data_IF_692372785162
#
_entry.id   IF_692372785162
#
_cell.length_a   1.000
_cell.length_b   1.000
_cell.length_c   1.000
_cell.angle_alpha   90.00
_cell.angle_beta   90.00
_cell.angle_gamma   90.00
#
_symmetry.space_group_name_H-M   'P 1'
#
loop_
_entity.id
_entity.type
_entity.pdbx_description
1 polymer ?
#
# COMPACT_ATOMS: atom_id res chain seq x y z
N UNK A 1 2.31 -33.37 -33.42
CA UNK A 1 0.87 -33.93 -33.34
C UNK A 1 0.82 -33.03 -31.80
N UNK A 2 0.84 -31.73 -31.54
CA UNK A 2 0.46 -30.69 -30.67
C UNK A 2 -1.18 -30.93 -30.31
N UNK A 3 -0.57 -31.79 -28.96
CA UNK A 3 -1.94 -32.16 -28.63
C UNK A 3 -2.27 -31.24 -27.31
N UNK A 4 -3.75 -30.46 -28.37
CA UNK A 4 -3.92 -29.06 -27.37
C UNK A 4 -4.69 -29.87 -26.29
N UNK A 5 -3.82 -29.41 -24.69
CA UNK A 5 -4.37 -30.01 -23.74
C UNK A 5 -5.90 -28.77 -23.89
N UNK A 6 -6.93 -29.20 -24.08
CA UNK A 6 -8.25 -29.08 -23.54
C UNK A 6 -7.97 -28.60 -22.56
N UNK A 7 -8.05 -27.36 -21.80
CA UNK A 7 -8.03 -26.55 -21.19
C UNK A 7 -9.43 -26.91 -19.74
N UNK A 8 -9.00 -27.95 -18.81
CA UNK A 8 -9.99 -27.84 -17.93
C UNK A 8 -11.36 -26.85 -17.17
N UNK A 9 -12.30 -26.64 -18.21
CA UNK A 9 -12.79 -25.29 -17.31
C UNK A 9 -13.11 -25.33 -15.66
N UNK A 10 -12.43 -25.86 -15.04
CA UNK A 10 -12.97 -26.39 -13.49
C UNK A 10 -12.29 -25.54 -13.02
N UNK A 11 -11.22 -24.78 -12.93
CA UNK A 11 -10.80 -23.44 -12.61
C UNK A 11 -11.41 -21.96 -13.10
N UNK A 12 -11.44 -20.82 -12.61
CA UNK A 12 -11.65 -19.68 -12.99
C UNK A 12 -10.47 -19.08 -13.67
N UNK A 13 -10.41 -18.66 -15.11
CA UNK A 13 -9.49 -18.10 -15.66
C UNK A 13 -8.62 -16.59 -14.96
N UNK A 14 -9.47 -16.07 -13.94
CA UNK A 14 -8.65 -14.92 -12.94
C UNK A 14 -7.66 -16.26 -12.56
N UNK A 15 -7.07 -17.25 -12.35
CA UNK A 15 -6.65 -18.18 -11.77
C UNK A 15 -5.53 -18.65 -12.64
N UNK A 16 -5.25 -18.50 -13.60
CA UNK A 16 -4.55 -18.49 -14.96
C UNK A 16 -3.27 -17.86 -14.98
N UNK A 17 -2.80 -17.91 -14.31
CA UNK A 17 -1.37 -17.09 -14.11
C UNK A 17 -0.26 -18.17 -14.49
N UNK A 18 1.01 -17.95 -15.05
CA UNK A 18 2.10 -18.88 -15.40
C UNK A 18 2.71 -19.49 -14.11
N UNK A 19 2.11 -19.94 -13.92
CA UNK A 19 3.19 -21.12 -12.21
C UNK A 19 4.51 -21.41 -12.91
N UNK A 20 4.94 -21.44 -14.29
CA UNK A 20 6.79 -21.68 -13.74
C UNK A 20 7.35 -21.14 -13.56
N UNK A 21 8.33 -22.33 -12.93
CA UNK A 21 9.59 -21.74 -11.76
C UNK A 21 10.50 -20.50 -12.78
N UNK A 22 10.49 -19.61 -12.38
CA UNK A 22 11.56 -18.63 -13.30
C UNK A 22 12.58 -18.83 -13.24
N UNK A 23 13.50 -18.53 -14.00
CA UNK A 23 15.34 -19.14 -14.46
C UNK A 23 16.31 -18.97 -13.01
N UNK A 24 15.49 -18.23 -12.59
CA UNK A 24 16.67 -17.94 -10.78
C UNK A 24 16.15 -18.96 -10.13
N UNK A 25 14.93 -19.44 -9.82
CA UNK A 25 14.62 -21.02 -9.29
C UNK A 25 15.29 -22.15 -8.56
N UNK A 26 15.50 -22.36 -10.17
CA UNK A 26 16.65 -23.59 -9.99
C UNK A 26 17.71 -23.45 -9.81
N UNK A 27 18.83 -22.28 -10.21
CA UNK A 27 19.96 -21.93 -9.70
C UNK A 27 19.87 -21.83 -8.42
N UNK A 28 19.01 -21.12 -7.38
CA UNK A 28 19.00 -20.59 -6.30
C UNK A 28 19.07 -21.81 -5.29
N UNK A 29 17.83 -22.98 -5.60
CA UNK A 29 18.26 -23.97 -5.25
C UNK A 29 19.05 -24.85 -5.55
N UNK A 30 20.06 -25.20 -6.33
CA UNK A 30 21.28 -25.81 -6.99
C UNK A 30 21.96 -24.97 -6.08
N UNK A 31 22.25 -23.36 -5.77
CA UNK A 31 23.38 -23.04 -5.29
C UNK A 31 23.17 -23.57 -3.27
N UNK A 32 22.13 -23.38 -2.91
CA UNK A 32 21.48 -23.78 -1.47
C UNK A 32 21.70 -24.95 -1.21
N UNK A 33 21.81 -26.51 -2.31
CA UNK A 33 22.19 -27.69 -2.06
C UNK A 33 23.63 -27.62 -1.76
N UNK A 34 25.08 -27.03 -2.99
CA UNK A 34 25.70 -26.95 -2.66
C UNK A 34 26.35 -26.27 -1.18
N UNK A 35 25.36 -25.69 -0.28
CA UNK A 35 25.89 -25.01 0.79
C UNK A 35 27.29 -23.75 0.01
N UNK A 36 26.70 -22.89 -0.96
CA UNK A 36 26.97 -21.94 -1.64
C UNK A 36 26.53 -21.05 -0.49
N UNK A 37 28.05 -19.78 0.03
CA UNK A 37 27.45 -18.67 0.99
C UNK A 37 26.71 -17.88 -0.09
N UNK A 38 25.50 -17.32 -0.24
CA UNK A 38 24.70 -16.48 -0.46
C UNK A 38 24.62 -15.61 -0.06
N UNK A 39 24.62 -14.15 -0.53
CA UNK A 39 23.94 -12.70 0.01
C UNK A 39 22.52 -12.35 -0.42
N UNK A 40 21.60 -12.89 0.34
CA UNK A 40 20.57 -12.31 0.06
C UNK A 40 19.56 -11.16 0.28
N UNK A 41 20.01 -10.23 -0.76
CA UNK A 41 19.67 -8.91 -1.10
C UNK A 41 17.80 -9.10 -0.94
N UNK A 42 17.28 -9.84 -1.23
CA UNK A 42 15.95 -9.79 -1.40
C UNK A 42 15.35 -9.56 -0.43
N UNK A 43 15.42 -10.13 1.14
CA UNK A 43 15.23 -10.37 2.35
C UNK A 43 14.29 -8.82 2.95
N UNK A 44 13.05 -9.29 2.79
CA UNK A 44 12.60 -8.14 3.09
C UNK A 44 11.84 -8.39 4.54
N UNK A 45 11.67 -9.15 4.98
CA UNK A 45 11.02 -9.55 6.23
C UNK A 45 11.54 -8.78 7.62
N UNK A 46 10.96 -7.88 8.38
CA UNK A 46 10.95 -7.16 9.57
C UNK A 46 11.59 -8.20 10.62
N UNK A 47 10.74 -9.03 10.71
CA UNK A 47 11.49 -9.74 12.06
C UNK A 47 12.79 -10.55 11.46
N UNK A 48 12.89 -10.70 11.02
CA UNK A 48 14.26 -11.66 10.36
C UNK A 48 15.88 -10.69 10.30
N UNK A 49 15.26 -9.22 10.37
CA UNK A 49 16.51 -7.90 9.91
C UNK A 49 17.31 -7.90 10.82
N UNK A 50 17.34 -7.90 12.59
CA UNK A 50 17.49 -7.89 13.44
C UNK A 50 16.74 -6.54 13.99
N UNK A 51 15.75 -5.84 13.55
CA UNK A 51 14.55 -5.17 14.83
C UNK A 51 14.53 -5.38 16.01
N UNK A 52 14.53 -4.81 16.99
CA UNK A 52 14.29 -4.94 18.18
C UNK A 52 12.88 -4.81 18.80
N UNK A 53 12.27 -5.35 18.75
CA UNK A 53 10.71 -5.40 19.02
C UNK A 53 10.52 -5.31 20.52
N UNK A 54 9.91 -4.29 20.88
CA UNK A 54 9.10 -4.56 22.44
C UNK A 54 7.86 -5.22 23.18
N UNK A 55 8.61 -6.90 22.85
CA UNK A 55 7.82 -8.25 22.77
C UNK A 55 6.91 -8.45 23.57
N UNK A 56 7.14 -7.83 24.59
CA UNK A 56 6.51 -8.00 26.10
C UNK A 56 4.83 -7.03 26.14
N UNK A 57 5.66 -5.83 25.77
CA UNK A 57 4.47 -4.91 25.28
C UNK A 57 3.26 -5.08 24.58
N UNK A 58 4.34 -5.60 23.24
CA UNK A 58 3.39 -5.92 22.06
C UNK A 58 2.18 -7.29 22.26
N UNK A 59 2.68 -8.75 23.63
CA UNK A 59 2.06 -9.70 23.31
C UNK A 59 1.26 -9.28 24.62
N UNK A 60 1.54 -8.17 25.38
CA UNK A 60 0.38 -7.85 26.60
C UNK A 60 -0.64 -7.21 25.85
N UNK A 61 -0.97 -6.15 25.16
CA UNK A 61 -1.55 -5.53 24.33
C UNK A 61 -2.36 -6.65 23.58
N UNK A 62 -2.19 -7.78 22.98
CA UNK A 62 -2.85 -8.69 22.33
C UNK A 62 -3.52 -9.44 23.19
N UNK A 63 -3.35 -9.98 24.52
CA UNK A 63 -3.77 -10.54 25.53
C UNK A 63 -4.59 -9.74 26.73
N UNK A 64 -5.70 -8.85 26.04
CA UNK A 64 -6.89 -7.79 26.50
C UNK A 64 -8.08 -9.25 26.77
N UNK A 65 -8.68 -9.48 27.42
CA UNK A 65 -9.48 -10.14 27.75
C UNK A 65 -11.04 -9.82 27.03
N UNK A 66 -10.73 -8.55 26.61
CA UNK A 66 -12.42 -8.18 25.69
C UNK A 66 -11.93 -8.83 24.17
N UNK A 67 -11.04 -9.36 24.00
CA UNK A 67 -11.09 -10.17 22.85
C UNK A 67 -11.13 -11.30 22.29
N UNK A 68 -12.07 -12.15 24.02
CA UNK A 68 -12.95 -12.93 23.94
C UNK A 68 -14.43 -12.57 23.57
N UNK A 69 -15.03 -11.46 23.38
CA UNK A 69 -16.29 -11.41 22.85
C UNK A 69 -16.50 -11.33 21.49
N UNK A 70 -17.51 -11.44 20.69
CA UNK A 70 -17.72 -11.26 19.71
C UNK A 70 -18.74 -9.69 19.34
N UNK A 71 -18.39 -8.84 18.43
CA UNK A 71 -18.93 -7.86 18.56
C UNK A 71 -18.66 -7.61 17.05
N UNK A 72 -18.99 -7.77 16.10
CA UNK A 72 -18.38 -7.30 14.77
C UNK A 72 -19.02 -5.79 14.84
N UNK A 73 -18.28 -5.11 14.10
CA UNK A 73 -18.49 -3.99 13.18
C UNK A 73 -18.21 -4.19 11.93
N UNK A 74 -18.64 -4.31 10.71
CA UNK A 74 -17.91 -3.85 9.58
C UNK A 74 -16.85 -3.50 8.77
N UNK A 75 -16.89 -1.49 9.43
CA UNK A 75 -15.90 -1.12 9.34
C UNK A 75 -14.56 -1.17 10.55
N UNK A 76 -14.57 -1.79 11.45
CA UNK A 76 -13.85 -2.54 12.76
C UNK A 76 -14.09 -1.30 13.81
N UNK A 77 -13.63 -2.21 14.54
CA UNK A 77 -14.03 -1.28 16.20
C UNK A 77 -14.02 0.01 16.34
N UNK A 78 -14.96 0.66 16.82
CA UNK A 78 -14.42 2.12 16.98
C UNK A 78 -13.33 2.59 17.74
N UNK A 79 -12.87 1.88 18.76
CA UNK A 79 -11.60 2.06 19.46
C UNK A 79 -10.61 1.95 18.76
N UNK A 80 -10.12 0.87 17.67
CA UNK A 80 -9.76 0.76 16.54
C UNK A 80 -9.46 1.81 15.85
N UNK A 81 -10.79 2.16 15.06
CA UNK A 81 -10.73 3.59 14.20
C UNK A 81 -10.32 5.18 14.39
N UNK A 82 -10.73 5.31 16.14
CA UNK A 82 -9.92 6.18 16.45
C UNK A 82 -8.91 6.51 16.91
N UNK A 83 -8.53 5.17 17.32
CA UNK A 83 -6.59 5.09 17.55
C UNK A 83 -5.85 5.73 16.24
N UNK A 84 -6.67 5.05 14.90
CA UNK A 84 -5.87 5.59 13.69
C UNK A 84 -6.47 6.71 13.59
N UNK A 85 -7.40 7.73 13.93
CA UNK A 85 -7.82 9.07 13.74
C UNK A 85 -7.07 9.51 14.33
N UNK A 86 -6.68 9.41 15.79
CA UNK A 86 -5.92 10.09 16.25
C UNK A 86 -4.43 9.89 16.24
N UNK A 87 -4.09 8.57 15.66
CA UNK A 87 -2.16 9.11 14.74
C UNK A 87 -2.28 9.97 13.75
N UNK A 88 -3.45 9.91 12.72
CA UNK A 88 -3.29 11.26 11.72
C UNK A 88 -3.20 12.56 12.52
N UNK A 89 -3.89 12.74 13.61
CA UNK A 89 -4.10 14.07 14.43
C UNK A 89 -3.49 14.16 14.90
N UNK A 90 -2.27 13.66 15.61
CA UNK A 90 -0.85 13.71 16.08
C UNK A 90 0.27 13.95 14.97
N UNK A 91 -0.17 13.98 13.87
CA UNK A 91 0.73 14.28 12.69
C UNK A 91 0.27 15.91 11.73
N UNK A 92 -0.65 16.24 12.04
CA UNK A 92 -1.30 17.38 11.95
C UNK A 92 -2.21 17.15 10.88
N UNK A 93 -3.00 16.10 11.00
CA UNK A 93 -4.08 15.65 9.82
C UNK A 93 -5.47 15.16 10.45
N UNK A 94 -6.34 16.88 10.49
CA UNK A 94 -7.92 16.20 10.67
C UNK A 94 -8.61 14.50 9.78
N UNK A 95 -9.02 13.68 10.94
CA UNK A 95 -10.07 13.19 10.12
C UNK A 95 -10.95 12.28 11.00
N UNK A 96 -12.26 12.55 10.76
CA UNK A 96 -12.90 11.67 11.41
C UNK A 96 -13.15 10.04 11.52
N UNK A 97 -13.26 9.38 12.61
CA UNK A 97 -13.17 8.10 12.87
C UNK A 97 -13.94 7.31 11.85
N UNK A 98 -15.14 8.04 11.55
CA UNK A 98 -16.60 7.72 10.65
C UNK A 98 -16.01 7.10 9.01
N UNK A 99 -14.87 7.97 9.08
CA UNK A 99 -13.96 7.84 7.48
C UNK A 99 -13.11 6.73 7.42
N UNK A 100 -12.67 6.09 8.46
CA UNK A 100 -11.94 4.99 8.59
C UNK A 100 -12.68 3.69 8.46
N UNK A 101 -11.79 2.74 7.50
CA UNK A 101 -12.04 1.00 7.80
C UNK A 101 -10.99 0.00 7.74
N UNK A 102 -11.02 -0.65 8.62
CA UNK A 102 -9.99 -1.40 8.66
C UNK A 102 -10.04 -2.52 7.80
N UNK A 103 -8.98 -2.94 7.49
CA UNK A 103 -8.86 -4.40 6.78
C UNK A 103 -8.13 -5.13 7.04
N UNK A 104 -7.90 -6.55 6.39
CA UNK A 104 -6.52 -7.35 7.36
C UNK A 104 -4.86 -7.12 6.50
N UNK A 105 -5.10 -5.80 5.68
CA UNK A 105 -4.07 -6.27 4.55
C UNK A 105 -4.32 -4.92 3.89
N UNK A 106 -3.21 -3.93 2.86
CA UNK A 106 -3.47 -2.77 1.92
C UNK A 106 -4.06 -3.51 0.90
N UNK A 107 -3.51 -4.98 0.36
CA UNK A 107 -3.85 -6.20 -0.40
C UNK A 107 -5.37 -6.48 -0.52
N UNK A 108 -5.77 -6.96 0.90
CA UNK A 108 -7.56 -6.60 0.95
C UNK A 108 -8.58 -5.45 1.11
N UNK A 109 -7.70 -4.51 1.06
CA UNK A 109 -8.09 -3.05 0.72
C UNK A 109 -8.02 -2.54 -0.35
N UNK A 110 -7.19 -2.77 -1.37
CA UNK A 110 -7.23 -3.11 -2.83
C UNK A 110 -8.35 -3.31 -3.29
N UNK A 111 -8.69 -5.01 -3.38
CA UNK A 111 -9.53 -5.85 -3.22
C UNK A 111 -11.28 -5.13 -3.07
N UNK A 112 -11.38 -4.75 -2.20
CA UNK A 112 -12.56 -3.71 -2.09
C UNK A 112 -12.71 -2.47 -2.71
N UNK A 113 -11.60 -1.81 -2.55
CA UNK A 113 -12.09 -0.48 -3.65
C UNK A 113 -12.09 -1.03 -4.74
N UNK A 114 -11.17 -2.16 -5.68
CA UNK A 114 -11.67 -2.40 -6.95
C UNK A 114 -13.05 -3.05 -6.90
N UNK A 115 -13.61 -3.73 -6.07
CA UNK A 115 -15.14 -4.29 -6.12
C UNK A 115 -16.23 -2.41 -5.96
N UNK A 116 -15.98 -1.82 -5.41
CA UNK A 116 -16.00 -0.52 -4.75
C UNK A 116 -16.53 0.41 -6.41
N UNK A 117 -15.41 0.48 -6.95
CA UNK A 117 -14.89 1.37 -8.20
C UNK A 117 -15.37 0.90 -9.57
N UNK A 118 -15.42 -0.48 -9.60
CA UNK A 118 -15.22 -0.87 -11.10
C UNK A 118 -15.76 -2.02 -11.39
N UNK A 119 -16.28 -2.37 -12.64
CA UNK A 119 -17.25 -3.45 -12.98
C UNK A 119 -15.50 -4.85 -13.21
N UNK A 120 -16.68 -5.87 -13.82
CA UNK A 120 -15.32 -6.45 -14.64
C UNK A 120 -15.09 -6.07 -16.04
N UNK A 121 -13.43 -5.73 -16.31
CA UNK A 121 -13.28 -5.38 -17.78
C UNK A 121 -12.73 -3.24 -17.21
N UNK A 122 -13.40 -3.31 -16.32
CA UNK A 122 -12.89 -2.01 -16.23
C UNK A 122 -11.69 -1.21 -16.29
N UNK A 123 -11.24 0.01 -17.11
CA UNK A 123 -9.55 -0.14 -16.86
C UNK A 123 -9.71 0.88 -15.37
N UNK A 124 -8.39 0.58 -14.41
CA UNK A 124 -8.12 1.46 -13.65
C UNK A 124 -6.65 2.04 -14.09
N UNK A 125 -5.81 3.08 -13.80
CA UNK A 125 -4.70 4.01 -14.42
C UNK A 125 -3.55 3.46 -12.83
N UNK A 126 -2.52 3.11 -13.65
CA UNK A 126 -1.44 2.68 -12.41
C UNK A 126 -0.37 3.43 -12.60
N UNK A 127 0.86 3.53 -11.60
CA UNK A 127 2.24 4.38 -12.38
C UNK A 127 2.97 2.97 -12.61
N UNK A 128 3.77 3.48 -13.39
CA UNK A 128 5.16 2.38 -13.86
C UNK A 128 6.52 3.17 -13.86
N UNK A 129 7.16 2.30 -13.36
CA UNK A 129 7.11 1.15 -12.60
C UNK A 129 6.04 1.02 -11.53
N UNK A 130 5.49 0.00 -10.91
CA UNK A 130 5.33 -0.08 -9.66
C UNK A 130 5.07 -1.39 -8.89
N UNK A 131 4.25 -1.57 -8.06
CA UNK A 131 4.45 -2.89 -7.31
C UNK A 131 3.54 -4.16 -8.26
N UNK A 132 4.68 -5.11 -8.43
CA UNK A 132 4.06 -6.35 -9.31
C UNK A 132 3.15 -7.35 -8.99
N UNK A 133 2.68 -6.75 -6.91
CA UNK A 133 1.34 -7.48 -6.96
C UNK A 133 0.11 -7.03 -7.15
N UNK A 134 0.02 -5.67 -8.05
CA UNK A 134 -0.93 -4.93 -8.95
C UNK A 134 -1.89 -5.71 -9.90
N UNK A 135 -1.02 -6.49 -10.39
CA UNK A 135 -1.44 -7.24 -11.68
C UNK A 135 -2.15 -8.37 -10.91
N UNK A 136 -1.65 -9.53 -9.80
CA UNK A 136 -2.42 -10.12 -9.89
C UNK A 136 -3.56 -9.64 -8.83
N UNK A 137 -3.99 -8.80 -8.16
CA UNK A 137 -5.06 -8.27 -6.98
C UNK A 137 -5.67 -7.65 -8.66
N UNK A 138 -5.24 -6.83 -9.36
CA UNK A 138 -6.13 -6.71 -10.57
C UNK A 138 -7.02 -7.56 -11.13
N UNK A 139 -6.07 -8.67 -11.72
CA UNK A 139 -7.32 -10.18 -12.16
C UNK A 139 -7.68 -11.07 -11.63
N UNK A 140 -7.53 -11.04 -9.77
CA UNK A 140 -8.50 -11.66 -9.06
C UNK A 140 -9.72 -10.91 -9.22
N UNK A 141 -9.69 -9.70 -9.09
CA UNK A 141 -10.48 -8.64 -9.39
C UNK A 141 -11.36 -8.34 -10.59
N UNK A 142 -11.28 -8.86 -11.13
CA UNK A 142 -10.66 -8.42 -13.02
C UNK A 142 -11.55 -7.18 -13.43
N UNK A 143 -10.23 -6.21 -12.89
CA UNK A 143 -10.24 -5.17 -13.17
C UNK A 143 -8.59 -4.97 -14.48
N UNK A 144 -8.91 -4.56 -15.44
CA UNK A 144 -7.62 -4.08 -15.87
C UNK A 144 -6.77 -2.77 -15.88
N UNK A 145 -5.43 -2.47 -15.80
CA UNK A 145 -4.77 -2.03 -15.37
C UNK A 145 -4.05 -1.41 -16.43
N UNK A 146 -3.94 -0.03 -16.59
CA UNK A 146 -3.36 0.52 -18.17
C UNK A 146 -2.05 1.80 -17.50
N UNK A 147 -0.85 1.34 -17.53
CA UNK A 147 -0.40 2.35 -17.47
C UNK A 147 0.20 3.57 -17.34
N UNK A 148 0.42 4.72 -16.47
CA UNK A 148 1.00 6.05 -16.76
C UNK A 148 2.51 6.04 -16.48
N UNK A 149 3.48 6.48 -17.44
CA UNK A 149 5.12 6.74 -17.05
C UNK A 149 5.39 7.67 -15.90
N UNK A 150 6.53 6.95 -15.07
CA UNK A 150 7.11 7.49 -14.30
C UNK A 150 8.76 8.22 -14.74
N UNK A 151 8.72 9.36 -14.84
CA UNK A 151 9.63 9.68 -15.88
C UNK A 151 11.26 9.57 -15.04
N UNK A 152 11.81 8.80 -15.44
CA UNK A 152 13.58 8.50 -14.79
C UNK A 152 14.35 9.41 -14.64
N UNK A 153 14.06 10.50 -15.74
CA UNK A 153 15.26 11.59 -16.55
C UNK A 153 14.73 12.67 -14.97
N UNK A 154 13.88 12.69 -14.67
CA UNK A 154 13.52 13.78 -13.40
C UNK A 154 12.53 12.78 -12.08
N UNK A 155 13.63 12.28 -11.85
CA UNK A 155 13.68 11.39 -10.83
C UNK A 155 12.01 11.17 -10.24
N UNK A 156 11.53 9.91 -11.15
CA UNK A 156 10.07 9.35 -11.56
C UNK A 156 9.11 10.20 -10.98
N UNK A 157 9.19 11.19 -11.03
CA UNK A 157 8.30 12.31 -10.91
C UNK A 157 6.80 11.87 -12.39
N UNK A 158 5.48 12.73 -11.57
CA UNK A 158 4.63 12.27 -12.27
C UNK A 158 4.32 13.02 -13.72
N UNK A 159 4.32 12.78 -15.03
CA UNK A 159 3.76 13.31 -16.31
C UNK A 159 2.08 14.04 -15.47
N UNK A 160 2.25 14.78 -15.35
CA UNK A 160 0.35 15.38 -15.26
C UNK A 160 -0.34 15.50 -16.17
N UNK A 161 0.54 15.90 -17.37
CA UNK A 161 -0.36 16.30 -18.77
C UNK A 161 -0.50 14.78 -19.24
N UNK A 162 0.49 14.07 -19.23
CA UNK A 162 0.03 12.36 -19.73
C UNK A 162 -1.08 11.97 -19.01
N UNK A 163 -1.10 11.88 -17.69
CA UNK A 163 -1.96 11.77 -16.80
C UNK A 163 -3.50 12.04 -17.18
N UNK A 164 -3.33 13.95 -17.35
CA UNK A 164 -4.45 14.11 -17.81
C UNK A 164 -5.07 13.86 -19.12
N UNK A 165 -4.63 13.35 -20.40
CA UNK A 165 -4.72 13.01 -21.53
C UNK A 165 -4.78 11.37 -21.56
N UNK A 166 -4.07 10.82 -20.76
CA UNK A 166 -4.96 9.03 -20.33
C UNK A 166 -6.09 9.08 -19.84
N UNK A 167 -5.98 9.84 -18.68
CA UNK A 167 -7.83 10.25 -17.95
C UNK A 167 -9.03 10.21 -19.15
N UNK A 168 -8.50 11.42 -20.05
CA UNK A 168 -9.88 11.37 -20.96
C UNK A 168 -9.98 10.59 -21.82
N UNK A 169 -8.79 9.42 -21.97
CA UNK A 169 -9.22 8.82 -23.23
C UNK A 169 -9.96 7.63 -22.63
N UNK A 170 -8.96 6.94 -21.89
CA UNK A 170 -9.25 5.80 -21.10
C UNK A 170 -10.55 5.82 -20.45
N UNK A 171 -11.21 6.64 -19.92
CA UNK A 171 -12.17 7.02 -18.86
C UNK A 171 -11.93 6.29 -17.67
N UNK A 172 -10.79 6.39 -16.91
CA UNK A 172 -10.39 4.84 -15.97
C UNK A 172 -11.80 5.24 -14.73
N UNK A 173 -11.51 4.19 -14.37
CA UNK A 173 -12.40 4.28 -12.46
C UNK A 173 -11.90 3.99 -11.23
N UNK A 174 -10.53 4.44 -11.56
CA UNK A 174 -9.40 5.15 -10.50
C UNK A 174 -7.97 5.83 -10.94
N UNK A 175 -7.77 6.24 -10.28
CA UNK A 175 -6.16 6.79 -10.53
C UNK A 175 -5.21 5.96 -9.69
N UNK A 176 -4.44 4.98 -9.68
CA UNK A 176 -3.92 4.13 -8.45
C UNK A 176 -2.62 5.21 -7.97
N UNK A 177 -1.83 5.83 -7.26
CA UNK A 177 -0.73 6.92 -6.56
C UNK A 177 -0.62 5.55 -5.78
N UNK A 178 0.98 6.21 -5.26
CA UNK A 178 2.01 5.67 -4.47
C UNK A 178 2.94 6.23 -4.07
N UNK A 179 2.71 6.56 -3.06
CA UNK A 179 3.56 7.69 -2.02
C UNK A 179 3.97 7.39 -0.58
N UNK A 180 5.40 6.78 -0.66
CA UNK A 180 6.72 6.87 -1.43
C UNK A 180 6.33 5.44 -2.59
N UNK A 181 6.98 5.69 -4.19
CA UNK A 181 6.57 4.76 -5.05
C UNK A 181 7.69 3.76 -4.84
N UNK A 182 6.93 2.61 -5.20
CA UNK A 182 7.35 1.05 -5.24
C UNK A 182 7.72 0.37 -6.75
N UNK A 183 8.77 0.17 -7.09
CA UNK A 183 10.28 0.69 -6.39
C UNK A 183 11.23 1.83 -6.49
N UNK A 184 10.26 3.29 -6.97
CA UNK A 184 11.17 4.27 -7.18
C UNK A 184 11.97 4.97 -5.80
N UNK A 185 11.10 4.73 -4.98
CA UNK A 185 11.23 5.52 -3.37
C UNK A 185 10.60 7.86 -3.76
N UNK A 186 10.15 7.53 -4.99
CA UNK A 186 10.06 8.82 -5.03
C UNK A 186 8.20 9.18 -4.15
N UNK A 187 8.33 10.46 -3.57
CA UNK A 187 7.15 10.87 -2.61
C UNK A 187 6.78 11.88 -3.93
N UNK A 188 4.96 11.59 -3.50
CA UNK A 188 4.19 12.96 -4.11
C UNK A 188 4.58 14.22 -3.85
N UNK A 189 4.88 15.12 -4.58
CA UNK A 189 4.75 16.73 -4.14
C UNK A 189 3.50 17.57 -4.06
N UNK A 190 3.68 18.01 -3.19
CA UNK A 190 2.52 18.95 -3.04
C UNK A 190 1.40 19.77 -4.32
N UNK A 191 2.57 19.88 -5.36
CA UNK A 191 1.81 20.98 -6.43
C UNK A 191 1.07 19.74 -7.55
N UNK A 192 2.45 18.44 -7.17
CA UNK A 192 1.45 17.17 -7.92
C UNK A 192 0.18 16.98 -7.79
N UNK A 193 0.03 16.71 -6.14
CA UNK A 193 -1.01 15.99 -5.27
C UNK A 193 -2.29 16.85 -5.47
N UNK A 194 -2.02 18.17 -5.33
CA UNK A 194 -3.01 19.02 -5.70
C UNK A 194 -3.31 19.45 -7.52
N UNK A 195 -2.75 19.27 -8.13
CA UNK A 195 -2.94 19.06 -9.90
C UNK A 195 -3.67 17.92 -10.01
N UNK A 196 -3.19 16.45 -9.49
CA UNK A 196 -3.98 15.31 -9.92
C UNK A 196 -5.11 15.10 -9.21
N UNK A 197 -5.40 16.39 -7.88
CA UNK A 197 -6.68 15.80 -7.41
C UNK A 197 -7.83 17.08 -7.98
N UNK A 198 -7.34 17.98 -8.96
CA UNK A 198 -8.26 19.07 -9.73
C UNK A 198 -8.66 18.11 -11.08
N UNK A 199 -7.43 17.55 -11.87
CA UNK A 199 -7.74 16.63 -13.03
C UNK A 199 -8.94 15.52 -12.90
N UNK A 200 -8.93 14.66 -11.44
CA UNK A 200 -9.24 13.70 -11.00
C UNK A 200 -10.83 14.40 -10.80
N UNK A 201 -11.01 15.07 -10.23
CA UNK A 201 -12.03 15.78 -9.87
C UNK A 201 -12.99 15.93 -11.61
N UNK A 202 -12.21 17.15 -11.60
CA UNK A 202 -12.94 17.11 -13.26
C UNK A 202 -13.63 16.14 -13.88
N UNK A 203 -12.68 15.00 -13.95
CA UNK A 203 -13.12 13.56 -14.64
C UNK A 203 -13.89 12.86 -13.88
N UNK A 204 -14.63 13.30 -12.69
CA UNK A 204 -15.18 12.35 -11.60
C UNK A 204 -14.37 10.91 -11.52
N UNK A 205 -12.65 10.91 -11.45
CA UNK A 205 -12.07 9.28 -11.22
C UNK A 205 -11.45 9.67 -9.73
N UNK A 206 -11.84 8.74 -8.68
CA UNK A 206 -11.35 8.67 -7.51
C UNK A 206 -9.60 8.44 -7.73
N UNK A 207 -9.16 8.70 -6.85
CA UNK A 207 -8.10 8.52 -6.53
C UNK A 207 -7.78 7.57 -5.34
N UNK A 208 -7.09 6.49 -5.64
CA UNK A 208 -6.19 5.52 -4.37
C UNK A 208 -5.27 5.62 -4.16
N UNK A 209 -4.63 6.08 -3.20
CA UNK A 209 -2.80 6.42 -2.76
C UNK A 209 -2.54 5.19 -1.64
N UNK A 210 -1.62 4.37 -2.02
CA UNK A 210 -0.94 3.57 -1.07
C UNK A 210 0.13 4.58 -0.56
N UNK A 211 0.02 4.70 0.80
CA UNK A 211 0.79 5.44 1.34
C UNK A 211 1.37 4.44 2.45
N UNK A 212 1.74 3.35 2.69
CA UNK A 212 1.91 2.22 3.15
C UNK A 212 3.56 2.78 3.66
N UNK A 213 4.35 3.17 3.20
CA UNK A 213 5.80 3.45 3.63
C UNK A 213 5.93 5.35 3.55
N UNK A 214 5.15 5.49 3.84
CA UNK A 214 5.11 7.11 3.79
C UNK A 214 5.82 8.20 4.96
N UNK A 215 6.21 6.99 5.75
CA UNK A 215 7.33 7.12 7.50
C UNK A 215 8.41 7.15 7.19
N UNK A 216 9.26 6.72 5.96
CA UNK A 216 10.64 6.44 5.88
C UNK A 216 11.44 7.29 4.84
N UNK A 217 10.67 8.23 5.15
CA UNK A 217 11.85 9.79 4.02
C UNK A 217 13.16 9.92 4.67
N UNK A 218 13.75 9.56 4.05
CA UNK A 218 15.30 9.52 4.26
C UNK A 218 15.67 10.95 4.38
N UNK A 219 15.38 12.32 3.85
CA UNK A 219 15.73 13.56 3.20
C UNK A 219 14.26 14.67 3.63
N UNK A 220 14.91 15.38 4.83
CA UNK A 220 13.62 16.50 4.34
C UNK A 220 13.09 17.25 2.84
N UNK A 221 12.63 17.31 2.61
CA UNK A 221 11.90 18.31 1.38
C UNK A 221 10.54 18.67 2.01
N UNK A 222 10.78 19.99 1.82
CA UNK A 222 9.33 21.05 2.25
C UNK A 222 8.64 20.84 1.08
N UNK A 223 8.72 20.39 -0.34
CA UNK A 223 7.70 20.52 -1.40
C UNK A 223 6.95 19.18 -0.96
N UNK A 224 7.17 18.06 -0.27
CA UNK A 224 6.93 16.28 -0.27
C UNK A 224 4.98 17.07 0.42
N UNK A 225 4.40 16.36 -0.21
CA UNK A 225 2.83 16.13 0.31
C UNK A 225 3.39 14.91 1.54
N UNK A 226 2.91 15.17 2.99
CA UNK A 226 2.65 14.64 4.36
C UNK A 226 1.86 13.37 3.62
N UNK A 227 0.36 13.45 3.15
CA UNK A 227 -0.77 12.45 2.69
C UNK A 227 -1.66 13.45 1.79
N UNK A 228 -2.38 11.90 1.31
CA UNK A 228 -3.46 12.98 0.39
C UNK A 228 -4.92 12.80 0.99
N UNK A 229 -4.88 12.64 2.51
CA UNK A 229 -5.57 12.89 3.15
C UNK A 229 -5.83 14.43 3.17
N UNK A 230 -7.11 15.15 3.20
CA UNK A 230 -7.93 15.90 3.55
C UNK A 230 -8.79 16.70 2.43
N UNK A 231 -9.01 18.02 2.67
CA UNK A 231 -9.93 18.57 2.01
C UNK A 231 -9.47 18.90 0.48
N UNK A 232 -10.28 18.25 -0.51
CA UNK A 232 -9.92 18.18 -1.83
C UNK A 232 -11.08 18.09 -2.43
N UNK A 233 -11.24 17.97 -3.90
CA UNK A 233 -12.01 18.31 -4.76
C UNK A 233 -12.38 16.64 -5.45
N UNK A 234 -11.32 15.92 -4.98
CA UNK A 234 -11.50 14.42 -5.80
C UNK A 234 -11.57 13.16 -4.67
N UNK A 235 -12.44 12.22 -4.74
CA UNK A 235 -12.89 11.12 -3.76
C UNK A 235 -11.31 10.71 -3.66
N UNK A 236 -11.18 10.29 -2.43
CA UNK A 236 -9.67 9.72 -2.21
C UNK A 236 -10.15 8.94 -1.18
N UNK A 237 -8.79 7.74 -1.55
CA UNK A 237 -8.62 6.61 -0.80
C UNK A 237 -7.54 6.26 -0.41
N UNK A 238 -6.95 6.60 0.59
CA UNK A 238 -5.47 6.40 1.59
C UNK A 238 -5.67 5.01 2.47
N UNK A 239 -4.53 4.35 1.84
CA UNK A 239 -4.13 3.21 2.23
C UNK A 239 -2.52 3.05 3.33
N UNK A 240 -3.19 2.84 4.63
CA UNK A 240 -1.69 2.62 5.42
C UNK A 240 -2.08 1.04 6.27
N UNK A 241 -1.25 0.96 7.48
CA UNK A 241 -1.44 -0.39 7.69
C UNK A 241 -0.24 -0.39 8.66
N UNK A 242 -0.42 -1.63 9.52
CA UNK A 242 0.79 -2.09 10.75
C UNK A 242 2.15 -2.75 9.96
N UNK A 243 1.81 -3.31 9.01
CA UNK A 243 2.70 -4.15 7.96
C UNK A 243 4.37 -3.45 7.47
N UNK A 244 3.81 -2.49 7.55
CA UNK A 244 5.11 -1.39 7.63
C UNK A 244 5.50 -0.13 8.14
N UNK A 245 4.09 0.48 8.38
CA UNK A 245 4.48 1.40 9.48
C UNK A 245 4.78 0.83 10.82
N UNK A 246 4.94 -0.38 11.53
CA UNK A 246 5.53 -0.62 12.76
C UNK A 246 6.23 -1.83 12.11
N UNK A 247 6.55 -2.39 10.84
CA UNK A 247 7.05 -3.79 10.62
C UNK A 247 6.25 -4.92 11.71
N UNK A 248 5.52 -5.09 11.46
CA UNK A 248 4.47 -5.88 11.82
C UNK A 248 3.37 -6.66 11.14
N UNK A 249 4.19 -7.26 9.95
CA UNK A 249 3.16 -7.70 8.74
C UNK A 249 2.28 -8.62 9.47
N UNK A 250 2.49 -9.64 10.49
CA UNK A 250 1.84 -11.12 11.07
C UNK A 250 0.55 -10.63 11.65
N UNK A 251 1.14 -8.95 11.71
CA UNK A 251 -0.60 -8.71 12.84
C UNK A 251 -1.98 -8.52 12.05
N UNK A 252 -1.42 -8.51 10.84
CA UNK A 252 -2.53 -8.34 9.56
C UNK A 252 -3.81 -7.55 9.65
N UNK A 253 -3.40 -5.88 10.20
CA UNK A 253 -4.27 -4.76 10.27
C UNK A 253 -3.66 -4.21 9.02
N UNK A 254 -4.98 -2.98 8.57
CA UNK A 254 -4.45 -1.88 7.37
C UNK A 254 -5.42 -1.39 7.63
N UNK A 255 -5.90 -0.24 7.16
CA UNK A 255 -7.04 0.57 6.65
C UNK A 255 -6.99 1.41 5.84
N UNK A 256 -8.64 1.86 4.88
CA UNK A 256 -8.93 2.67 4.12
C UNK A 256 -9.30 3.83 4.82
N UNK A 257 -9.08 5.52 4.67
CA UNK A 257 -8.83 6.39 5.04
C UNK A 257 -9.44 7.20 3.90
N UNK A 258 -10.78 7.87 4.01
CA UNK A 258 -11.92 8.26 3.29
C UNK A 258 -11.74 9.86 3.22
N UNK A 259 -11.16 10.23 2.17
CA UNK A 259 -11.54 11.85 1.89
C UNK A 259 -12.13 12.44 0.61
N UNK A 260 -12.23 14.10 0.48
CA UNK A 260 -13.01 14.50 -0.46
C UNK A 260 -14.54 14.99 -0.39
N UNK A 261 -15.01 15.55 -1.08
CA UNK A 261 -16.42 15.84 -1.29
C UNK A 261 -17.10 15.27 -0.27
N UNK A 262 -17.89 16.05 0.61
CA UNK A 262 -18.69 14.95 1.96
C UNK A 262 -19.95 13.94 1.45
N UNK A 263 -20.22 14.41 0.25
CA UNK A 263 -21.48 13.61 -0.36
C UNK A 263 -20.91 12.22 -1.22
N UNK A 264 -19.62 12.34 -1.59
CA UNK A 264 -18.93 11.31 -2.35
C UNK A 264 -18.43 10.17 -1.26
N UNK A 265 -17.62 10.95 -0.74
CA UNK A 265 -16.88 10.40 0.93
C UNK A 265 -17.99 9.24 1.59
N UNK A 266 -19.18 10.04 2.07
CA UNK A 266 -20.02 9.42 2.98
C UNK A 266 -21.03 7.95 1.99
N UNK A 267 -21.16 8.36 0.47
CA UNK A 267 -21.81 7.59 0.41
C UNK A 267 -20.72 6.15 -0.46
N UNK A 268 -19.43 6.44 -0.70
CA UNK A 268 -18.13 5.54 -0.70
C UNK A 268 -18.10 4.40 0.69
N UNK A 269 -18.28 5.37 1.97
CA UNK A 269 -18.12 4.72 3.29
C UNK A 269 -19.13 3.62 3.26
N UNK A 270 -20.74 3.99 3.22
CA UNK A 270 -21.93 3.28 3.24
C UNK A 270 -21.58 2.56 2.29
N UNK A 271 -21.31 2.26 0.67
CA UNK A 271 -20.62 0.92 -0.39
C UNK A 271 -19.69 -0.51 0.66
N UNK A 272 -18.86 0.89 1.09
CA UNK A 272 -17.64 0.15 1.72
C UNK A 272 -17.94 -0.80 2.74
N UNK A 273 -18.88 -0.49 3.68
CA UNK A 273 -19.07 -0.97 4.98
C UNK A 273 -20.01 -2.56 4.25
N UNK A 274 -20.67 -2.16 3.62
CA UNK A 274 -21.77 -3.49 3.34
C UNK A 274 -20.43 -4.54 2.16
N UNK A 275 -19.64 -3.82 1.76
CA UNK A 275 -18.39 -5.06 1.20
C UNK A 275 -17.86 -5.44 2.24
N UNK A 276 -16.86 -5.15 3.24
CA UNK A 276 -17.02 -5.30 4.53
C UNK A 276 -17.39 -6.23 5.67
N UNK A 277 -18.34 -6.00 5.46
CA UNK A 277 -19.64 -6.82 6.31
C UNK A 277 -19.40 -8.43 5.78
N UNK A 278 -19.37 -8.42 4.15
CA UNK A 278 -19.40 -9.69 3.96
C UNK A 278 -18.49 -10.73 4.28
N UNK A 279 -17.00 -9.98 5.20
CA UNK A 279 -15.58 -10.85 5.10
C UNK A 279 -15.59 -10.51 6.99
N UNK A 280 -15.95 -9.64 7.22
CA UNK A 280 -15.09 -9.08 8.98
C UNK A 280 -13.73 -9.62 9.27
N UNK A 281 -12.50 -9.53 8.31
CA UNK A 281 -11.52 -10.04 8.31
C UNK A 281 -10.73 -9.87 8.97
N UNK A 282 -10.69 -8.50 9.89
CA UNK A 282 -10.12 -8.33 10.78
C UNK A 282 -9.98 -8.56 12.25
N UNK A 283 -9.21 -9.44 13.11
CA UNK A 283 -9.65 -10.21 14.02
C UNK A 283 -9.72 -9.41 15.29
N UNK A 284 -10.30 -9.65 16.26
CA UNK A 284 -10.44 -8.76 17.68
C UNK A 284 -9.27 -8.17 18.25
N UNK A 285 -8.62 -9.39 18.61
CA UNK A 285 -7.28 -9.12 19.70
C UNK A 285 -6.03 -8.33 18.92
N UNK A 286 -6.33 -8.02 17.36
CA UNK A 286 -5.38 -6.80 16.89
C UNK A 286 -6.28 -5.39 16.60
N UNK A 287 -7.52 -5.24 16.77
CA UNK A 287 -7.77 -4.18 16.76
C UNK A 287 -8.06 -3.76 18.22
N UNK A 288 -8.04 -4.67 19.36
CA UNK A 288 -8.05 -4.07 21.07
C UNK A 288 -6.29 -3.23 20.86
N UNK A 289 -5.89 -4.15 20.33
CA UNK A 289 -4.43 -3.91 20.14
C UNK A 289 -3.46 -2.66 19.78
N UNK A 290 -4.53 -2.36 19.02
CA UNK A 290 -4.18 -1.18 17.82
C UNK A 290 -3.75 0.25 18.25
N UNK A 291 -4.39 1.32 19.80
CA UNK A 291 -4.05 2.08 20.15
C UNK A 291 -2.88 1.82 21.01
N UNK A 292 -2.03 0.39 21.23
CA UNK A 292 -1.01 0.32 22.57
C UNK A 292 0.14 0.36 21.34
N UNK A 293 -0.19 -0.34 20.27
CA UNK A 293 0.42 -1.00 19.06
C UNK A 293 1.13 0.45 18.07
N UNK A 294 0.15 1.64 17.99
CA UNK A 294 0.20 3.17 17.25
C UNK A 294 1.23 3.48 18.80
N UNK A 295 1.32 3.22 19.73
CA UNK A 295 2.18 4.22 20.45
C UNK A 295 3.62 3.76 20.72
N UNK A 296 3.48 2.74 19.91
CA UNK A 296 5.14 2.16 19.65
C UNK A 296 5.50 2.36 18.76
N UNK A 297 4.94 3.27 18.11
CA UNK A 297 5.63 3.75 16.39
C UNK A 297 6.96 4.47 16.51
N UNK A 298 7.23 5.69 17.34
CA UNK A 298 8.08 6.53 17.25
C UNK A 298 9.23 5.10 17.35
N UNK A 299 9.26 4.59 18.73
CA UNK A 299 10.34 3.70 18.84
C UNK A 299 10.98 2.42 18.19
N UNK A 300 9.99 2.30 17.00
CA UNK A 300 9.95 0.67 16.10
C UNK A 300 10.69 1.97 14.44
N UNK A 301 10.19 2.66 14.20
CA UNK A 301 10.40 3.95 12.96
C UNK A 301 11.84 4.22 13.17
N UNK A 302 11.97 4.82 14.16
CA UNK A 302 13.71 5.47 14.88
C UNK A 302 14.83 4.37 14.09
N UNK A 303 14.45 2.89 14.78
CA UNK A 303 15.48 1.66 14.35
C UNK A 303 14.95 1.76 12.68
N UNK A 304 14.29 1.41 11.95
CA UNK A 304 14.30 1.49 10.78
C UNK A 304 14.72 2.61 10.00
N UNK A 305 14.69 3.51 10.39
CA UNK A 305 15.51 4.97 9.28
C UNK A 305 16.62 5.50 10.39
N UNK A 306 17.40 4.96 10.99
CA UNK A 306 18.72 4.62 11.42
C UNK A 306 19.15 3.68 10.47
N UNK A 307 18.72 2.68 10.46
CA UNK A 307 19.41 1.68 9.24
C UNK A 307 19.37 1.46 7.79
N UNK A 308 17.84 2.06 7.58
CA UNK A 308 18.28 2.77 6.04
C UNK A 308 18.98 3.85 5.92
N UNK A 309 19.24 5.25 6.89
CA UNK A 309 20.15 5.84 6.64
C UNK A 309 21.59 5.70 6.73
N UNK A 310 22.11 4.16 7.72
CA UNK A 310 23.26 3.79 7.61
C UNK A 310 23.47 3.41 5.98
N UNK A 311 22.74 1.98 5.69
CA UNK A 311 22.68 1.25 4.63
C UNK A 311 22.65 2.57 3.14
N UNK A 312 22.10 3.31 3.14
CA UNK A 312 22.19 4.47 1.97
C UNK A 312 23.30 4.78 1.97
N UNK A 313 23.63 5.30 3.21
CA UNK A 313 25.48 5.93 3.02
C UNK A 313 26.42 5.37 2.76
N UNK A 314 26.11 3.70 3.13
CA UNK A 314 27.43 2.87 2.59
C UNK A 314 26.98 2.03 0.86
N UNK A 315 26.10 2.43 0.68
CA UNK A 315 25.61 1.99 -0.92
C UNK A 315 26.08 3.37 -1.59
N UNK A 316 25.66 4.58 -1.50
CA UNK A 316 26.48 5.76 -2.03
C UNK A 316 27.93 5.67 -2.39
N UNK A 317 28.38 5.27 -1.03
CA UNK A 317 29.88 5.25 -1.11
C UNK A 317 30.72 4.21 -2.22
N UNK A 318 30.05 3.13 -1.57
CA UNK A 318 30.53 1.72 -2.45
C UNK A 318 30.23 1.85 -4.37
N UNK A 319 29.07 3.00 -4.35
CA UNK A 319 28.86 2.56 -5.91
C UNK A 319 29.67 3.76 -6.57
N UNK A 320 30.90 4.71 -6.36
CA UNK A 320 31.00 5.52 -6.96
C UNK A 320 30.71 6.76 -7.45
N UNK A 321 31.56 7.80 -7.95
CA UNK A 321 30.83 8.50 -8.62
C UNK A 321 30.96 7.41 -10.48
N UNK A 322 31.73 6.79 -10.50
CA UNK A 322 31.58 6.00 -12.09
C UNK A 322 30.72 4.35 -12.23
N UNK A 323 30.55 3.93 -11.30
CA UNK A 323 30.11 2.35 -11.09
C UNK A 323 28.60 2.25 -11.92
N UNK A 324 28.53 0.99 -12.31
CA UNK A 324 27.45 0.48 -13.38
C UNK A 324 25.98 1.07 -12.76
N UNK A 325 26.28 1.16 -11.64
CA UNK A 325 24.75 1.57 -10.82
C UNK A 325 24.86 3.05 -10.17
N UNK A 326 24.13 4.16 -10.89
CA UNK A 326 24.09 5.77 -9.82
C UNK A 326 22.87 5.19 -9.30
N UNK A 327 23.13 5.64 -8.39
CA UNK A 327 22.28 6.05 -7.19
C UNK A 327 22.13 7.52 -7.15
N UNK A 328 20.28 7.48 -7.78
CA UNK A 328 19.81 9.40 -7.86
C UNK A 328 19.54 9.03 -6.21
N UNK A 329 20.25 10.72 -6.51
CA UNK A 329 20.25 11.29 -4.61
C UNK A 329 18.43 11.56 -4.36
#
# INVERSE_FOLDING_TARGET
EAGVLQGLFIFSARTEWDAAPNRLTPLLSRLRAGRVPLIDLTESNPTRCGLIFPDQEILRFLSNPESLTYDPDPKGMPVAREAVAADYRGRGVEISSERILLTASSSEAYSFLFRLLAAPGDPVLVPAPCYPLFELLARINDVVLHPYTLDAGHRFSIDLDEVGREIATIRPRALLVVSPGNPTGTYLKRGEMETLSRICAAASVPIICDEVFGDYALAEDATRAATMIGPGPALTFVLNGLSKMLALPQLKLGWIAVSGPEGAAAEAMRRLEVIADTFLSVNTPVQNALPGLLALRPRIQAQVLERLAINSRQIVRSAGSEGPCRCLP
#
